data_IF_958257167910
#
_entry.id   IF_958257167910
#
_cell.length_a   1.000
_cell.length_b   1.000
_cell.length_c   1.000
_cell.angle_alpha   90.00
_cell.angle_beta   90.00
_cell.angle_gamma   90.00
#
_symmetry.space_group_name_H-M   'P 1'
#
loop_
_entity.id
_entity.type
_entity.pdbx_description
1 polymer ?
#
# COMPACT_ATOMS: atom_id res chain seq x y z
N UNK A 1 13.88 6.41 -24.86
CA UNK A 1 12.75 6.54 -23.90
C UNK A 1 12.71 7.95 -23.15
N UNK A 2 12.03 9.05 -23.46
CA UNK A 2 12.32 10.35 -23.16
C UNK A 2 12.50 10.49 -21.48
N UNK A 3 13.56 11.14 -21.16
CA UNK A 3 14.10 11.17 -19.68
C UNK A 3 12.43 12.02 -18.86
N UNK A 4 11.93 13.15 -19.49
CA UNK A 4 10.67 13.70 -18.95
C UNK A 4 9.48 12.51 -18.59
N UNK A 5 9.47 11.56 -19.56
CA UNK A 5 8.49 10.43 -18.98
C UNK A 5 9.04 9.81 -17.80
N UNK A 6 10.35 9.43 -17.98
CA UNK A 6 11.08 8.39 -16.77
C UNK A 6 10.92 9.97 -15.41
N UNK A 7 10.94 11.00 -15.68
CA UNK A 7 10.97 12.15 -14.56
C UNK A 7 9.72 11.67 -14.13
N UNK A 8 8.44 11.69 -14.86
CA UNK A 8 7.02 12.15 -14.46
C UNK A 8 6.75 10.84 -14.15
N UNK A 9 7.06 9.24 -14.26
CA UNK A 9 7.20 8.45 -13.82
C UNK A 9 7.41 8.28 -12.03
N UNK A 10 8.37 8.91 -11.85
CA UNK A 10 9.42 8.65 -10.90
C UNK A 10 8.62 9.82 -9.66
N UNK A 11 7.98 11.00 -10.36
CA UNK A 11 7.20 11.77 -9.65
C UNK A 11 5.90 11.07 -9.38
N UNK A 12 5.01 9.95 -9.95
CA UNK A 12 3.76 9.75 -9.73
C UNK A 12 3.88 8.27 -8.87
N UNK A 13 4.84 7.20 -9.16
CA UNK A 13 4.82 5.91 -8.92
C UNK A 13 5.36 6.20 -7.15
N UNK A 14 5.85 6.71 -6.35
CA UNK A 14 5.89 6.67 -5.37
C UNK A 14 4.58 7.00 -4.57
N UNK A 15 3.77 7.81 -4.96
CA UNK A 15 2.35 7.88 -4.04
C UNK A 15 1.36 7.18 -4.68
N UNK A 16 1.74 6.52 -6.09
CA UNK A 16 0.50 5.41 -6.37
C UNK A 16 0.57 4.58 -5.79
N UNK A 17 2.21 4.07 -5.55
CA UNK A 17 2.24 2.92 -4.74
C UNK A 17 1.74 3.11 -2.88
N UNK A 18 2.18 4.14 -2.81
CA UNK A 18 1.37 4.45 -1.01
C UNK A 18 -0.29 4.54 -1.34
N UNK A 19 -0.68 5.34 -1.91
CA UNK A 19 -1.89 5.05 -1.91
C UNK A 19 -2.71 3.51 -1.99
N UNK A 20 -2.07 2.75 -3.25
CA UNK A 20 -2.19 1.43 -3.31
C UNK A 20 -1.83 0.11 -1.81
N UNK A 21 -0.96 0.29 -1.64
CA UNK A 21 -0.55 -0.22 -0.51
C UNK A 21 -1.72 0.11 0.85
N UNK A 22 -2.04 1.49 0.80
CA UNK A 22 -3.00 1.81 1.87
C UNK A 22 -4.14 1.50 1.86
N UNK A 23 -4.61 0.92 0.27
CA UNK A 23 -6.23 0.50 0.26
C UNK A 23 -6.29 -0.99 0.04
N UNK A 24 -5.30 -1.56 -0.19
CA UNK A 24 -5.20 -2.79 -0.34
C UNK A 24 -4.96 -3.23 1.64
N UNK A 25 -4.14 -2.38 2.11
CA UNK A 25 -4.14 -2.97 3.84
C UNK A 25 -5.84 -2.35 4.49
N UNK A 26 -6.11 -1.58 4.01
CA UNK A 26 -8.05 -1.00 4.39
C UNK A 26 -8.90 -1.78 3.93
N UNK A 27 -9.13 -2.42 2.71
CA UNK A 27 -10.18 -2.61 2.37
C UNK A 27 -10.15 -3.98 0.69
N UNK A 28 -8.59 -4.51 0.71
CA UNK A 28 -8.32 -5.35 -0.05
C UNK A 28 -8.44 -5.27 -1.69
N UNK A 29 -8.61 -3.81 -1.61
CA UNK A 29 -9.06 -3.42 -3.58
C UNK A 29 -7.89 -3.15 -4.16
N UNK A 30 -7.78 -3.31 -4.93
CA UNK A 30 -6.83 -2.87 -5.99
C UNK A 30 -6.87 -1.38 -6.41
N UNK A 31 -6.51 -0.66 -6.63
CA UNK A 31 -6.91 0.89 -7.05
C UNK A 31 -7.17 1.25 -8.05
N UNK A 32 -8.31 2.09 -8.53
CA UNK A 32 -8.58 2.25 -9.67
C UNK A 32 -7.80 3.08 -10.40
N UNK A 33 -8.33 2.91 -11.60
CA UNK A 33 -7.27 3.95 -12.59
C UNK A 33 -7.48 5.64 -12.82
N UNK A 34 -8.77 5.71 -11.86
CA UNK A 34 -9.15 7.23 -12.30
C UNK A 34 -8.60 8.39 -11.81
N UNK A 35 -9.50 9.67 -12.03
CA UNK A 35 -8.74 10.64 -11.68
C UNK A 35 -8.83 10.57 -10.05
N UNK A 36 -9.67 10.37 -9.58
CA UNK A 36 -10.04 10.54 -8.10
C UNK A 36 -8.78 9.42 -7.03
N UNK A 37 -7.98 8.93 -8.08
CA UNK A 37 -7.32 8.28 -7.25
C UNK A 37 -5.25 8.71 -7.85
N UNK A 38 -5.77 9.62 -9.31
CA UNK A 38 -4.18 9.81 -9.48
C UNK A 38 -4.11 11.27 -8.96
N UNK A 39 -4.90 12.09 -9.10
CA UNK A 39 -4.91 13.29 -8.22
C UNK A 39 -4.28 13.20 -6.40
N UNK A 40 -4.64 11.99 -6.01
CA UNK A 40 -4.17 12.02 -4.28
C UNK A 40 -2.60 11.03 -4.71
N UNK A 41 -2.55 10.00 -5.54
CA UNK A 41 -1.45 10.00 -5.49
C UNK A 41 0.20 10.95 -5.81
N UNK A 42 -0.33 11.95 -6.86
CA UNK A 42 0.42 13.08 -7.04
C UNK A 42 0.25 13.84 -5.69
N UNK A 43 -0.46 14.32 -5.20
CA UNK A 43 -0.37 14.84 -3.80
C UNK A 43 0.32 13.77 -2.14
N UNK A 44 0.73 12.75 -2.41
CA UNK A 44 1.00 11.64 -1.44
C UNK A 44 2.58 11.20 -1.76
N UNK A 45 3.07 11.70 -3.46
CA UNK A 45 3.85 11.61 -3.59
C UNK A 45 5.29 13.02 -3.72
N UNK A 46 4.36 14.20 -3.65
CA UNK A 46 4.79 15.09 -3.23
C UNK A 46 5.27 14.89 -1.58
N UNK A 47 4.44 15.12 -0.95
CA UNK A 47 4.84 14.62 0.05
C UNK A 47 6.09 13.49 0.97
N UNK A 48 6.12 12.43 -0.27
CA UNK A 48 7.01 11.54 0.24
C UNK A 48 8.47 12.10 -0.04
N UNK A 49 8.40 12.77 -1.48
CA UNK A 49 9.56 13.78 -1.47
C UNK A 49 10.08 14.60 -0.92
N UNK A 50 8.81 15.36 -0.38
CA UNK A 50 9.48 15.78 1.35
C UNK A 50 10.14 15.37 2.31
N UNK A 51 9.56 14.21 2.47
CA UNK A 51 10.46 13.38 3.38
C UNK A 51 11.51 12.68 3.13
N UNK A 52 11.35 12.10 1.77
CA UNK A 52 13.32 12.20 1.63
C UNK A 52 14.06 12.95 1.01
N UNK A 53 14.00 14.17 1.09
CA UNK A 53 14.93 15.38 1.03
C UNK A 53 16.13 15.25 1.57
N UNK A 54 15.88 15.01 2.65
CA UNK A 54 17.30 14.99 3.80
C UNK A 54 17.95 13.64 3.07
N UNK A 55 17.57 12.92 2.79
CA UNK A 55 18.10 11.29 2.75
C UNK A 55 18.82 11.92 1.37
N UNK A 56 17.98 12.80 0.23
CA UNK A 56 18.69 12.99 -0.98
C UNK A 56 19.80 13.66 -0.57
N UNK A 57 19.73 14.83 0.05
CA UNK A 57 20.78 16.10 0.48
C UNK A 57 22.10 14.90 0.79
N UNK A 58 21.57 14.42 1.79
CA UNK A 58 22.64 13.29 2.20
C UNK A 58 23.36 12.58 1.44
N UNK A 59 22.80 11.39 0.70
CA UNK A 59 23.67 10.47 -0.28
C UNK A 59 23.70 10.85 -1.32
N UNK A 60 23.23 11.71 -1.95
CA UNK A 60 23.01 12.02 -3.48
C UNK A 60 23.54 13.47 -3.60
N UNK A 61 23.73 14.57 -3.20
CA UNK A 61 24.25 15.39 -3.33
C UNK A 61 25.93 15.68 -2.74
N UNK A 62 26.19 14.87 -2.26
CA UNK A 62 27.85 14.58 -2.06
C UNK A 62 28.67 14.03 -3.65
N UNK A 63 27.71 13.14 -3.90
CA UNK A 63 28.51 12.23 -5.21
C UNK A 63 27.45 12.86 -6.88
N UNK A 64 26.40 13.88 -6.58
CA UNK A 64 26.06 14.94 -7.46
C UNK A 64 26.41 14.46 -9.10
N UNK A 65 27.96 15.26 -9.04
CA UNK A 65 28.87 15.41 -9.84
C UNK A 65 29.56 13.89 -10.58
N UNK A 66 29.27 12.92 -10.26
CA UNK A 66 29.95 11.65 -10.26
C UNK A 66 28.89 10.43 -9.87
N UNK A 67 27.86 10.83 -10.17
CA UNK A 67 26.60 9.37 -10.51
C UNK A 67 26.84 8.14 -10.80
N UNK A 68 27.42 8.19 -12.06
CA UNK A 68 27.90 6.84 -13.07
C UNK A 68 29.08 5.86 -12.12
N UNK A 69 30.36 6.84 -11.16
CA UNK A 69 31.09 6.09 -10.67
C UNK A 69 30.46 5.52 -8.86
N UNK A 70 29.07 6.30 -8.52
CA UNK A 70 28.42 5.61 -7.44
C UNK A 70 27.38 4.94 -7.60
N UNK A 71 26.95 4.40 -8.35
CA UNK A 71 25.63 3.28 -8.62
C UNK A 71 24.73 2.89 -7.77
N UNK A 72 25.75 2.24 -6.63
CA UNK A 72 24.92 2.11 -5.38
C UNK A 72 24.01 3.19 -4.55
N UNK A 73 24.47 4.51 -4.47
CA UNK A 73 23.82 5.78 -4.11
C UNK A 73 22.64 5.70 -4.03
N UNK A 74 22.42 5.57 -6.10
CA UNK A 74 21.42 5.77 -6.74
C UNK A 74 20.20 4.56 -6.41
N UNK A 75 20.86 3.37 -6.74
CA UNK A 75 19.81 2.23 -6.37
C UNK A 75 19.42 2.19 -4.74
N UNK A 76 19.73 2.60 -3.78
CA UNK A 76 19.88 2.67 -2.42
C UNK A 76 18.39 3.87 -2.06
N UNK A 77 18.90 4.47 -2.67
CA UNK A 77 18.13 5.87 -2.77
C UNK A 77 16.65 5.40 -3.87
N UNK A 78 17.25 5.11 -4.94
CA UNK A 78 15.52 4.60 -5.53
C UNK A 78 14.45 3.26 -4.77
N UNK A 79 15.56 2.39 -4.38
CA UNK A 79 14.81 1.24 -3.68
C UNK A 79 14.21 2.17 -1.96
N UNK A 80 14.75 3.26 -1.76
CA UNK A 80 14.33 3.80 -0.16
C UNK A 80 12.69 4.57 -0.55
N UNK A 81 13.15 5.31 -1.53
CA UNK A 81 12.16 6.23 -1.99
C UNK A 81 10.56 5.60 -2.77
N UNK A 82 10.92 4.86 -3.41
CA UNK A 82 10.01 4.07 -4.24
C UNK A 82 9.17 2.49 -3.32
N UNK A 83 10.27 2.32 -2.77
CA UNK A 83 9.22 1.21 -2.09
C UNK A 83 9.19 0.90 -0.67
N UNK A 84 10.35 1.10 0.11
CA UNK A 84 10.30 1.13 1.41
C UNK A 84 9.51 2.47 1.79
N UNK A 85 9.94 3.40 1.63
CA UNK A 85 8.85 4.89 1.84
C UNK A 85 7.43 4.06 1.89
N UNK A 86 7.20 4.30 0.41
CA UNK A 86 5.75 4.35 0.00
C UNK A 86 5.21 3.28 0.87
N UNK A 87 5.45 1.84 0.50
CA UNK A 87 5.12 1.00 1.70
C UNK A 87 4.95 0.94 3.04
N UNK A 88 5.92 1.13 4.05
CA UNK A 88 5.74 1.56 5.26
C UNK A 88 4.82 2.64 5.56
N UNK A 89 4.68 4.17 4.83
CA UNK A 89 3.73 5.23 4.60
C UNK A 89 2.15 4.63 4.47
N UNK A 90 2.02 4.10 3.40
CA UNK A 90 1.03 3.29 3.15
C UNK A 90 0.29 2.74 3.91
N UNK A 91 0.87 1.04 4.09
CA UNK A 91 0.76 0.15 5.11
C UNK A 91 0.46 1.18 6.86
N UNK A 92 1.34 1.51 7.04
CA UNK A 92 1.56 2.19 8.14
C UNK A 92 0.38 3.51 8.90
N UNK A 93 0.00 4.25 8.10
CA UNK A 93 -0.86 5.17 8.07
C UNK A 93 -2.53 3.98 7.85
N UNK A 94 -2.42 3.39 6.68
CA UNK A 94 -3.71 2.34 7.11
C UNK A 94 -3.92 1.94 8.51
N UNK A 95 -3.23 1.79 9.21
CA UNK A 95 -2.99 0.63 10.62
C UNK A 95 -3.13 1.79 12.23
N UNK A 96 -2.47 2.96 11.35
CA UNK A 96 -3.10 4.24 12.29
C UNK A 96 -4.08 4.65 12.45
N UNK A 97 -4.89 4.91 11.34
CA UNK A 97 -6.44 5.47 11.11
C UNK A 97 -6.81 4.27 11.29
N UNK A 98 -7.06 3.15 11.12
CA UNK A 98 -8.02 1.74 12.03
C UNK A 98 -7.91 2.25 13.92
N UNK A 99 -6.27 2.18 14.55
CA UNK A 99 -6.20 2.12 15.46
C UNK A 99 -7.05 3.40 15.77
N UNK A 100 -6.74 4.25 15.75
CA UNK A 100 -7.47 5.66 16.36
C UNK A 100 -9.10 5.47 15.79
N UNK A 101 -9.52 4.87 15.45
CA UNK A 101 -10.64 4.67 14.61
C UNK A 101 -11.51 3.76 15.25
N UNK A 102 -10.55 2.60 16.08
CA UNK A 102 -10.94 1.43 16.88
C UNK A 102 -10.84 1.54 18.23
N UNK A 103 -10.12 3.34 18.84
CA UNK A 103 -10.41 3.76 19.93
C UNK A 103 -10.00 2.82 21.35
N UNK A 104 -10.17 1.43 21.23
CA UNK A 104 -10.20 0.60 22.43
C UNK A 104 -9.75 -0.88 22.66
N UNK A 105 -8.65 -1.18 21.63
CA UNK A 105 -7.93 -2.24 21.95
C UNK A 105 -6.60 -2.25 21.70
N UNK A 106 -6.01 -2.75 22.34
CA UNK A 106 -4.53 -2.50 22.32
C UNK A 106 -3.83 -3.53 20.74
N UNK A 107 -2.92 -3.09 19.99
CA UNK A 107 -2.52 -4.07 18.83
C UNK A 107 -1.35 -4.56 19.56
N UNK A 108 -0.95 -5.87 19.63
CA UNK A 108 -0.13 -7.19 20.50
C UNK A 108 0.78 -7.98 19.65
N UNK A 109 1.29 -6.66 18.02
CA UNK A 109 2.43 -7.09 17.70
C UNK A 109 2.89 -6.92 16.30
N UNK A 110 3.64 -6.88 15.56
CA UNK A 110 4.41 -6.61 14.10
C UNK A 110 3.80 -8.19 13.11
N UNK A 111 3.33 -8.64 13.71
CA UNK A 111 2.62 -9.64 12.89
C UNK A 111 1.26 -9.12 12.53
N UNK A 112 0.91 -8.48 13.22
CA UNK A 112 -0.64 -7.49 12.58
C UNK A 112 -0.29 -6.25 11.42
N UNK A 113 0.78 -6.40 10.89
CA UNK A 113 0.98 -5.30 10.36
C UNK A 113 0.88 -5.56 8.85
N UNK A 114 1.48 -7.57 8.96
CA UNK A 114 0.69 -7.76 7.47
C UNK A 114 -0.84 -8.06 7.28
N UNK A 115 -1.68 -7.93 6.41
CA UNK A 115 -3.24 -7.99 6.40
C UNK A 115 -2.94 -10.06 6.85
N UNK A 116 -3.84 -10.31 7.98
CA UNK A 116 -3.82 -11.65 8.13
C UNK A 116 -4.69 -12.67 7.30
N UNK A 117 -5.22 -12.53 6.59
CA UNK A 117 -6.44 -13.45 5.69
C UNK A 117 -6.92 -12.36 4.44
N UNK A 118 -6.53 -12.81 3.01
CA UNK A 118 -7.41 -11.71 1.76
C UNK A 118 -8.59 -12.36 2.29
N UNK A 119 -9.77 -11.77 1.74
CA UNK A 119 -10.92 -11.92 2.12
C UNK A 119 -11.25 -12.91 1.40
N UNK A 120 -11.94 -13.80 1.70
CA UNK A 120 -12.91 -14.91 1.12
C UNK A 120 -13.60 -14.85 0.24
N UNK A 121 -13.71 -15.61 -0.90
CA UNK A 121 -14.81 -15.70 -1.78
C UNK A 121 -16.22 -15.65 -1.14
N UNK A 122 -16.15 -15.78 0.14
CA UNK A 122 -17.49 -15.77 0.98
C UNK A 122 -17.69 -14.37 1.34
N UNK A 123 -16.35 -13.65 1.75
CA UNK A 123 -16.76 -12.41 2.24
C UNK A 123 -17.28 -11.14 1.10
N UNK A 124 -16.56 -11.34 -0.13
CA UNK A 124 -17.36 -11.01 -1.37
C UNK A 124 -18.73 -11.04 -1.93
N UNK A 125 -19.28 -12.03 -1.45
CA UNK A 125 -20.41 -12.36 -1.51
C UNK A 125 -21.66 -11.14 -0.98
N UNK A 126 -21.28 -11.36 0.38
CA UNK A 126 -21.88 -10.63 1.48
C UNK A 126 -21.93 -9.18 1.21
N UNK A 127 -20.26 -8.75 0.67
CA UNK A 127 -20.22 -7.63 1.01
C UNK A 127 -21.43 -6.84 -0.75
N UNK A 128 -21.31 -7.94 -1.71
CA UNK A 128 -22.40 -7.22 -2.52
C UNK A 128 -23.92 -7.99 -2.65
N UNK A 129 -24.34 -8.44 -1.76
CA UNK A 129 -25.52 -9.30 -1.49
C UNK A 129 -25.91 -9.12 -0.26
N UNK A 130 -26.47 -7.88 0.67
CA UNK A 130 -27.14 -8.74 2.04
C UNK A 130 -28.28 -9.86 1.77
N UNK A 131 -27.83 -11.05 2.76
CA UNK A 131 -28.23 -12.32 2.57
C UNK A 131 -29.09 -12.23 3.28
N UNK A 132 -30.29 -12.68 2.38
CA UNK A 132 -32.39 -12.96 3.18
C UNK A 132 -32.55 -14.02 4.49
N UNK A 133 -31.16 -13.99 5.32
CA UNK A 133 -31.42 -14.74 6.49
C UNK A 133 -30.97 -16.12 6.29
N UNK A 134 -31.25 -16.63 4.62
CA UNK A 134 -30.80 -18.29 4.73
C UNK A 134 -29.87 -18.84 4.26
N UNK A 135 -29.32 -19.61 4.74
CA UNK A 135 -28.04 -20.18 4.76
C UNK A 135 -28.09 -21.36 4.35
N UNK A 136 -27.25 -21.87 3.14
CA UNK A 136 -27.36 -23.64 2.71
C UNK A 136 -25.88 -24.29 3.73
N UNK A 137 -26.50 -25.07 4.20
CA UNK A 137 -25.43 -26.12 5.09
C UNK A 137 -25.45 -26.95 4.27
N UNK A 138 -24.34 -27.50 2.98
CA UNK A 138 -23.56 -28.64 3.16
C UNK A 138 -23.68 -29.82 3.68
N UNK A 139 -24.24 -30.32 3.85
CA UNK A 139 -23.59 -31.62 4.55
C UNK A 139 -23.04 -32.65 4.11
N UNK A 140 -21.92 -32.96 4.13
CA UNK A 140 -21.53 -34.59 3.15
C UNK A 140 -21.25 -35.87 4.06
N UNK A 141 -21.24 -36.54 3.17
CA UNK A 141 -21.77 -38.21 3.91
C UNK A 141 -21.13 -38.52 4.85
N UNK A 142 -19.40 -37.52 5.10
CA UNK A 142 -18.97 -38.14 6.05
C UNK A 142 -19.06 -36.99 7.30
N UNK A 143 -20.07 -36.64 7.37
CA UNK A 143 -20.25 -35.62 8.39
C UNK A 143 -19.90 -34.41 8.16
N UNK A 144 -18.41 -33.95 7.67
CA UNK A 144 -17.90 -32.74 7.39
C UNK A 144 -19.14 -31.44 6.67
N UNK A 145 -19.38 -30.48 7.05
CA UNK A 145 -20.23 -29.59 7.05
C UNK A 145 -19.95 -28.19 6.70
N UNK A 146 -20.14 -27.69 4.77
CA UNK A 146 -20.05 -26.30 4.52
C UNK A 146 -20.93 -25.70 4.83
N UNK A 147 -20.90 -24.43 5.09
CA UNK A 147 -21.88 -23.30 5.13
C UNK A 147 -21.84 -22.10 4.20
N UNK A 148 -22.96 -21.57 3.45
CA UNK A 148 -22.79 -20.96 2.90
C UNK A 148 -24.09 -19.89 3.13
#
# INVERSE_FOLDING_TARGET
MRLDVLAALLAIVPGYLAVAFWRRAKTWQQPSTDLGTILPALAVSLVIQVVVSPLTIWLLLPVAGDLPHHPWNLVVWTYITVIVVPFVGGVGLGRLTDLYAAGHGRPHGFSELLPEVPPSAWDLFFSRKLPDGQFLVITFQDGSQVAG
#
